data_IF_844874061653
#
_entry.id   IF_844874061653
#
_cell.length_a   1.000
_cell.length_b   1.000
_cell.length_c   1.000
_cell.angle_alpha   90.00
_cell.angle_beta   90.00
_cell.angle_gamma   90.00
#
_symmetry.space_group_name_H-M   'P 1'
#
loop_
_entity.id
_entity.type
_entity.pdbx_description
1 polymer ?
#
# COMPACT_ATOMS: atom_id res chain seq x y z
N UNK A 1 -25.47 -61.84 6.22
CA UNK A 1 -24.66 -60.80 6.92
C UNK A 1 -24.47 -59.70 6.09
N UNK A 2 -24.91 -59.04 5.76
CA UNK A 2 -24.07 -57.65 5.17
C UNK A 2 -23.70 -56.32 6.21
N UNK A 3 -22.54 -56.62 6.16
CA UNK A 3 -21.75 -54.67 6.82
C UNK A 3 -22.04 -54.19 5.86
N UNK A 4 -22.71 -53.17 6.33
CA UNK A 4 -22.84 -51.22 6.03
C UNK A 4 -21.44 -50.68 6.69
N UNK A 5 -20.65 -50.31 5.90
CA UNK A 5 -19.33 -49.71 5.77
C UNK A 5 -20.15 -48.14 5.73
N UNK A 6 -20.61 -47.55 7.60
CA UNK A 6 -20.78 -46.05 7.67
C UNK A 6 -19.37 -45.59 7.30
N UNK A 7 -19.38 -44.45 5.73
CA UNK A 7 -18.38 -43.63 5.61
C UNK A 7 -19.00 -42.33 6.52
N UNK A 8 -18.14 -41.80 7.62
CA UNK A 8 -18.14 -41.28 8.44
C UNK A 8 -18.05 -40.02 6.95
N UNK A 9 -18.24 -38.92 6.24
CA UNK A 9 -17.77 -37.91 5.85
C UNK A 9 -17.47 -36.65 6.95
N UNK A 10 -16.38 -36.60 7.00
CA UNK A 10 -15.85 -35.43 7.98
C UNK A 10 -15.53 -34.43 7.29
N UNK A 11 -16.71 -33.75 7.18
CA UNK A 11 -17.22 -32.23 6.35
C UNK A 11 -16.31 -31.39 7.09
N UNK A 12 -15.26 -31.17 7.22
CA UNK A 12 -14.20 -30.13 7.73
C UNK A 12 -14.53 -28.42 7.65
N UNK A 13 -14.96 -28.21 8.32
CA UNK A 13 -15.84 -26.68 8.44
C UNK A 13 -14.67 -25.93 7.98
N UNK A 14 -14.55 -25.10 6.66
CA UNK A 14 -13.43 -24.45 6.51
C UNK A 14 -13.42 -23.41 7.48
N UNK A 15 -12.63 -23.18 8.38
CA UNK A 15 -12.14 -21.82 9.23
C UNK A 15 -11.80 -20.67 8.76
N UNK A 16 -11.86 -20.11 8.67
CA UNK A 16 -11.79 -18.83 7.96
C UNK A 16 -10.41 -18.18 8.97
N UNK A 17 -9.54 -17.65 8.14
CA UNK A 17 -8.19 -17.43 9.20
C UNK A 17 -8.27 -16.30 10.21
N UNK A 18 -8.33 -16.61 11.50
CA UNK A 18 -7.77 -15.32 12.33
C UNK A 18 -7.00 -14.68 12.25
N UNK A 19 -7.30 -13.14 12.67
CA UNK A 19 -5.65 -12.34 12.58
C UNK A 19 -4.69 -12.56 13.25
N UNK A 20 -4.79 -13.41 14.22
CA UNK A 20 -4.15 -13.76 15.13
C UNK A 20 -2.98 -14.97 14.54
N UNK A 21 -3.81 -15.79 13.98
CA UNK A 21 -2.99 -17.35 12.82
C UNK A 21 -2.02 -16.29 11.74
N UNK A 22 -2.90 -15.70 11.32
CA UNK A 22 -2.30 -14.73 9.88
C UNK A 22 -1.12 -14.00 11.05
N UNK A 23 -0.99 -13.09 12.04
CA UNK A 23 -0.27 -12.22 12.57
C UNK A 23 1.16 -13.33 12.79
N UNK A 24 1.27 -14.33 13.50
CA UNK A 24 1.58 -15.75 13.51
C UNK A 24 2.53 -16.13 12.58
N UNK A 25 1.86 -16.21 11.28
CA UNK A 25 2.74 -17.07 9.96
C UNK A 25 3.34 -15.88 9.81
N UNK A 26 2.72 -14.56 9.95
CA UNK A 26 3.69 -12.99 9.40
C UNK A 26 5.02 -13.21 10.06
N UNK A 27 5.09 -13.31 11.40
CA UNK A 27 5.93 -13.08 12.22
C UNK A 27 7.25 -14.79 12.20
N UNK A 28 6.80 -15.47 11.63
CA UNK A 28 7.42 -16.91 11.83
C UNK A 28 7.98 -17.26 10.41
N UNK A 29 7.23 -15.98 8.72
CA UNK A 29 7.74 -16.47 7.84
C UNK A 29 8.73 -14.84 7.09
N UNK A 30 8.19 -13.77 7.91
CA UNK A 30 8.74 -12.73 7.26
C UNK A 30 9.58 -12.26 8.51
N UNK A 31 8.85 -11.04 9.53
CA UNK A 31 9.37 -11.12 10.75
C UNK A 31 8.59 -10.55 11.99
N UNK A 32 8.46 -10.07 13.25
CA UNK A 32 7.46 -9.78 14.05
C UNK A 32 7.64 -8.11 13.65
N UNK A 33 5.97 -7.95 13.80
CA UNK A 33 5.75 -6.33 13.43
C UNK A 33 5.66 -5.90 15.11
N UNK A 34 6.16 -4.79 15.61
CA UNK A 34 6.35 -4.30 17.20
C UNK A 34 5.10 -3.53 17.14
N UNK A 35 4.84 -3.10 18.25
CA UNK A 35 3.56 -2.24 18.38
C UNK A 35 4.68 -1.09 17.95
N UNK A 36 3.69 -0.26 17.77
CA UNK A 36 4.74 1.25 17.63
C UNK A 36 3.21 2.54 17.91
N UNK A 37 3.63 4.01 17.47
CA UNK A 37 3.20 5.08 17.76
C UNK A 37 3.52 5.57 16.34
N UNK A 38 1.67 5.89 15.30
CA UNK A 38 1.73 6.81 14.47
C UNK A 38 2.26 8.50 14.26
N UNK A 39 2.08 8.96 15.53
CA UNK A 39 3.37 10.11 15.88
C UNK A 39 4.62 10.20 16.70
N UNK A 40 4.83 9.18 16.18
CA UNK A 40 6.63 8.63 15.77
C UNK A 40 7.01 8.96 14.41
N UNK A 41 6.03 9.05 13.56
CA UNK A 41 6.05 8.72 11.71
C UNK A 41 6.41 10.36 11.35
N UNK A 42 7.33 10.47 10.17
CA UNK A 42 7.04 11.85 10.22
C UNK A 42 5.74 12.09 9.13
N UNK A 43 5.28 13.44 9.06
CA UNK A 43 4.59 13.81 8.75
C UNK A 43 4.52 13.71 7.02
N UNK A 44 3.78 13.34 6.13
CA UNK A 44 3.60 13.56 4.83
C UNK A 44 2.68 15.19 4.92
N UNK A 45 3.67 15.83 4.24
CA UNK A 45 3.34 17.41 3.71
C UNK A 45 2.01 17.55 2.55
N UNK A 46 0.86 18.39 3.07
CA UNK A 46 -0.05 18.65 1.84
C UNK A 46 -0.06 19.88 2.24
N UNK A 47 0.55 20.51 0.55
CA UNK A 47 0.78 21.74 0.26
C UNK A 47 -0.54 22.16 -1.07
N UNK A 48 -0.71 23.21 -0.94
CA UNK A 48 -1.34 23.94 -2.20
C UNK A 48 -0.38 25.25 -2.82
N UNK A 49 0.22 25.37 -4.21
CA UNK A 49 1.03 26.29 -4.45
C UNK A 49 2.24 26.67 -4.29
N UNK A 50 3.14 25.25 -3.72
CA UNK A 50 4.17 24.98 -2.32
C UNK A 50 3.66 25.35 -0.65
N UNK A 51 2.58 26.11 -0.43
CA UNK A 51 2.31 26.61 0.85
C UNK A 51 1.52 25.30 1.55
N UNK A 52 2.04 25.44 2.79
CA UNK A 52 1.42 24.25 3.71
C UNK A 52 0.27 24.66 3.60
N UNK A 53 -0.83 23.54 4.24
CA UNK A 53 -2.23 23.83 4.49
C UNK A 53 -2.31 23.73 5.57
N UNK A 54 -3.00 24.29 6.21
CA UNK A 54 -3.65 24.24 8.01
C UNK A 54 -4.33 22.72 8.24
N UNK A 55 -3.60 21.96 9.27
CA UNK A 55 -4.45 20.70 9.82
C UNK A 55 -6.08 20.24 9.81
N UNK A 56 -6.50 21.53 10.20
CA UNK A 56 -8.07 21.52 10.24
C UNK A 56 -8.85 21.85 9.01
N UNK A 57 -7.45 22.17 8.15
CA UNK A 57 -8.61 22.37 6.75
C UNK A 57 -8.44 21.17 5.43
N UNK A 58 -9.13 20.57 4.83
CA UNK A 58 -9.10 19.71 3.18
C UNK A 58 -9.49 20.80 2.28
N UNK A 59 -8.19 21.42 1.56
CA UNK A 59 -8.78 21.77 0.43
C UNK A 59 -9.11 21.11 -0.28
N UNK A 60 -9.80 21.24 -1.75
CA UNK A 60 -10.44 20.47 -2.92
C UNK A 60 -9.47 20.04 -3.83
N UNK A 61 -8.09 20.82 -3.65
CA UNK A 61 -6.92 20.90 -4.58
C UNK A 61 -5.45 20.88 -3.58
N UNK A 62 -4.68 20.22 -4.05
CA UNK A 62 -3.37 20.07 -3.47
C UNK A 62 -2.63 19.95 -4.54
N UNK A 63 -1.16 20.39 -4.36
CA UNK A 63 -0.44 19.48 -5.26
C UNK A 63 0.28 18.33 -5.68
N UNK A 64 0.42 17.68 -4.16
CA UNK A 64 0.39 16.17 -4.09
C UNK A 64 -0.67 15.41 -3.33
N UNK A 65 -1.71 14.51 -4.17
CA UNK A 65 -2.93 14.01 -3.58
C UNK A 65 -2.43 13.16 -2.74
N UNK A 66 -2.89 12.44 -1.59
CA UNK A 66 -3.03 11.37 -1.06
C UNK A 66 -3.15 9.84 -1.93
N UNK A 67 -3.40 9.35 -3.43
CA UNK A 67 -3.81 8.88 -4.23
C UNK A 67 -4.54 7.70 -3.38
N UNK A 68 -6.00 8.37 -2.42
CA UNK A 68 -6.56 7.03 -2.26
C UNK A 68 -7.57 6.25 -2.89
N UNK A 69 -7.67 5.17 -3.01
CA UNK A 69 -8.90 4.87 -4.22
C UNK A 69 -9.99 5.36 -3.48
N UNK A 70 -11.31 5.71 -3.97
CA UNK A 70 -12.55 5.91 -3.88
C UNK A 70 -12.57 7.45 -2.70
N UNK A 71 -11.53 7.85 -2.21
CA UNK A 71 -11.61 9.37 -1.71
C UNK A 71 -12.01 10.21 -2.27
N UNK A 72 -13.04 11.08 -2.12
CA UNK A 72 -13.50 11.87 -2.80
C UNK A 72 -12.31 13.31 -2.75
N UNK A 73 -12.58 14.07 -3.89
CA UNK A 73 -11.60 15.37 -3.84
C UNK A 73 -10.90 15.95 -2.72
N UNK A 74 -12.08 15.99 -1.11
CA UNK A 74 -11.33 16.45 -0.34
C UNK A 74 -9.78 15.44 0.26
N UNK A 75 -10.81 14.31 0.52
CA UNK A 75 -9.94 13.33 1.42
C UNK A 75 -8.95 12.80 0.97
N UNK A 76 -8.51 13.73 -0.55
CA UNK A 76 -6.90 13.73 -1.24
C UNK A 76 -5.91 14.49 -0.33
N UNK A 77 -6.43 15.59 -0.38
CA UNK A 77 -5.85 16.76 0.15
C UNK A 77 -5.83 16.91 2.47
N UNK A 78 -5.88 15.93 2.51
CA UNK A 78 -6.18 15.84 4.45
C UNK A 78 -4.66 15.77 5.16
N UNK A 79 -4.45 17.36 5.94
CA UNK A 79 -2.95 17.02 6.54
C UNK A 79 -3.04 16.00 7.18
N UNK A 80 -1.57 15.72 7.60
CA UNK A 80 -1.43 15.03 9.27
C UNK A 80 -1.02 13.62 8.76
N UNK A 81 -0.92 13.03 7.63
CA UNK A 81 -1.02 11.74 7.35
C UNK A 81 0.49 11.79 7.94
N UNK A 82 1.02 10.32 8.25
CA UNK A 82 2.49 9.77 8.94
C UNK A 82 3.00 9.26 7.77
N UNK A 83 4.07 8.52 7.51
CA UNK A 83 4.88 7.08 7.41
C UNK A 83 6.26 7.27 8.24
N UNK A 84 5.97 5.74 8.00
CA UNK A 84 7.04 5.10 9.31
C UNK A 84 7.94 3.87 8.36
N UNK A 85 9.09 3.78 8.79
CA UNK A 85 9.81 2.70 8.57
C UNK A 85 10.11 1.90 9.78
N UNK A 86 9.29 0.60 10.89
CA UNK A 86 9.33 0.53 11.61
C UNK A 86 10.85 -1.24 11.69
N UNK A 87 11.07 -0.97 10.44
CA UNK A 87 12.38 -2.18 9.87
C UNK A 87 12.65 -1.93 8.50
N UNK A 88 14.17 -2.08 8.47
CA UNK A 88 14.40 -2.13 7.08
C UNK A 88 16.03 -2.43 7.11
N UNK A 89 16.56 -3.85 7.03
CA UNK A 89 17.34 -4.34 7.28
C UNK A 89 17.71 -5.66 6.31
N UNK A 90 18.90 -6.11 6.18
CA UNK A 90 18.95 -7.31 4.93
C UNK A 90 17.84 -8.47 4.89
N UNK A 91 17.12 -8.32 5.86
CA UNK A 91 16.41 -9.53 6.06
C UNK A 91 14.81 -8.99 5.92
N UNK A 92 14.32 -8.01 6.29
CA UNK A 92 13.11 -7.87 6.44
C UNK A 92 12.53 -6.18 5.99
N UNK A 93 12.13 -5.46 5.57
CA UNK A 93 11.43 -4.37 5.64
C UNK A 93 9.93 -4.66 5.86
N UNK A 94 9.56 -3.47 7.14
CA UNK A 94 8.63 -2.79 7.43
C UNK A 94 7.49 -1.55 8.09
N UNK A 95 7.15 -1.10 6.81
CA UNK A 95 6.37 0.11 6.39
C UNK A 95 5.19 0.19 6.98
N UNK A 96 4.87 1.45 7.76
CA UNK A 96 3.27 1.87 8.22
C UNK A 96 3.46 3.05 7.74
N UNK A 97 1.97 3.52 6.70
CA UNK A 97 0.94 4.31 6.76
C UNK A 97 -0.33 4.67 7.91
N UNK A 98 -0.26 5.71 8.56
CA UNK A 98 -1.22 6.37 9.22
C UNK A 98 -1.83 6.78 8.87
N UNK A 99 -3.02 7.13 7.92
CA UNK A 99 -3.70 8.12 7.54
C UNK A 99 -4.65 9.02 8.12
N UNK A 100 -4.74 10.36 7.71
CA UNK A 100 -5.87 10.94 7.84
C UNK A 100 -6.84 11.14 6.71
N UNK A 101 -7.98 11.13 6.78
CA UNK A 101 -8.95 11.75 5.73
C UNK A 101 -10.15 12.46 6.31
N UNK A 102 -10.00 12.60 7.23
CA UNK A 102 -11.14 13.75 7.96
C UNK A 102 -9.81 15.12 8.58
N UNK A 103 -10.01 16.04 8.26
CA UNK A 103 -9.29 17.10 9.03
C UNK A 103 -9.67 17.24 10.63
N UNK A 104 -8.40 17.67 11.23
CA UNK A 104 -8.62 17.87 12.82
C UNK A 104 -6.87 18.70 12.99
N UNK A 105 -7.52 19.63 14.06
CA UNK A 105 -6.79 20.17 14.62
C UNK A 105 -4.56 19.32 15.20
N UNK A 106 -4.01 20.35 14.76
CA UNK A 106 -2.83 20.00 14.71
C UNK A 106 -2.24 18.78 16.04
N UNK A 107 -1.71 17.90 15.92
CA UNK A 107 -1.05 17.02 16.82
C UNK A 107 -2.44 16.39 17.43
N UNK A 108 -3.28 16.28 16.91
CA UNK A 108 -4.81 15.17 16.83
C UNK A 108 -4.09 13.78 16.54
N UNK A 109 -4.10 13.04 17.89
CA UNK A 109 -3.28 11.70 17.52
C UNK A 109 -4.75 10.57 16.81
N UNK A 110 -5.91 11.32 16.16
CA UNK A 110 -6.72 10.47 15.50
C UNK A 110 -6.50 10.01 14.38
N UNK A 111 -6.95 8.75 13.56
CA UNK A 111 -6.15 8.64 12.34
C UNK A 111 -7.57 7.81 12.22
N UNK A 112 -7.67 7.80 10.36
CA UNK A 112 -8.86 7.09 9.67
C UNK A 112 -8.48 5.77 9.40
N UNK A 113 -7.04 5.14 8.70
CA UNK A 113 -6.81 4.34 8.49
C UNK A 113 -5.27 4.10 8.47
N UNK A 114 -4.75 3.09 9.12
CA UNK A 114 -3.39 2.12 9.32
C UNK A 114 -3.17 1.51 8.20
N UNK A 115 -2.14 0.92 7.68
CA UNK A 115 -1.93 0.27 7.19
C UNK A 115 -0.14 0.07 7.02
N UNK A 116 -0.24 -1.41 7.74
CA UNK A 116 1.46 -2.03 7.84
C UNK A 116 1.83 -3.16 6.48
N UNK A 117 2.77 -2.81 5.72
CA UNK A 117 3.28 -4.33 5.00
C UNK A 117 4.82 -4.42 5.79
N UNK A 118 4.79 -6.01 5.98
CA UNK A 118 6.38 -6.26 6.01
C UNK A 118 6.10 -7.59 5.24
N UNK A 119 7.98 -7.26 4.85
CA UNK A 119 8.02 -8.21 3.57
C UNK A 119 9.74 -8.77 3.52
N UNK A 120 9.51 -10.27 3.08
CA UNK A 120 11.16 -10.83 3.23
C UNK A 120 11.71 -10.69 2.62
N UNK A 121 13.05 -9.64 2.42
CA UNK A 121 14.07 -10.10 1.65
C UNK A 121 14.79 -10.88 0.94
N UNK A 122 14.06 -11.85 1.94
CA UNK A 122 15.13 -13.40 1.51
C UNK A 122 14.00 -14.25 0.67
N UNK A 123 13.06 -13.96 0.56
CA UNK A 123 12.15 -15.43 0.25
C UNK A 123 10.78 -14.32 -0.49
N UNK A 124 10.51 -13.30 -0.31
CA UNK A 124 9.46 -12.07 -1.26
C UNK A 124 8.06 -12.59 -0.36
N UNK A 125 8.40 -12.98 0.47
CA UNK A 125 6.82 -13.44 1.65
C UNK A 125 6.61 -11.93 1.68
N UNK A 126 5.36 -11.80 2.22
CA UNK A 126 4.45 -10.42 2.11
C UNK A 126 3.03 -10.69 2.91
N UNK A 127 3.14 -10.02 4.21
CA UNK A 127 1.99 -9.58 4.81
C UNK A 127 1.53 -7.93 5.03
N UNK A 128 0.13 -8.17 5.02
CA UNK A 128 -1.28 -6.67 4.97
C UNK A 128 -1.68 -6.48 5.94
N UNK A 129 -1.64 -5.52 6.92
CA UNK A 129 -2.75 -5.46 7.60
C UNK A 129 -2.95 -3.92 8.17
N UNK A 130 -4.37 -4.21 7.74
CA UNK A 130 -5.27 -2.55 7.62
C UNK A 130 -5.88 -2.25 9.21
N UNK A 131 -5.91 -1.31 9.51
CA UNK A 131 -7.48 -0.70 10.46
C UNK A 131 -7.45 0.29 10.06
N UNK A 132 -9.39 0.39 10.56
CA UNK A 132 -10.41 1.50 9.64
C UNK A 132 -10.97 1.56 10.95
N UNK A 133 -10.80 2.84 10.63
CA UNK A 133 -12.14 3.52 11.66
C UNK A 133 -13.42 3.50 11.42
N UNK A 134 -14.24 2.94 12.18
CA UNK A 134 -15.80 2.94 11.63
C UNK A 134 -16.56 4.37 10.75
N UNK A 135 -17.48 4.02 9.61
CA UNK A 135 -17.84 4.73 9.10
C UNK A 135 -18.77 5.18 10.19
N UNK A 136 -19.88 7.02 10.00
CA UNK A 136 -19.23 7.66 9.08
C UNK A 136 -17.81 8.11 9.88
N UNK A 137 -16.86 9.13 8.68
CA UNK A 137 -15.73 9.42 9.61
C UNK A 137 -16.02 10.68 10.03
N UNK A 138 -15.26 11.21 11.36
CA UNK A 138 -15.62 12.50 12.30
C UNK A 138 -14.53 12.46 12.50
N UNK A 139 -14.27 13.94 12.96
CA UNK A 139 -12.38 14.99 13.33
C UNK A 139 -12.93 14.14 15.18
N UNK A 140 -13.45 13.74 15.19
CA UNK A 140 -13.63 13.48 17.04
C UNK A 140 -13.59 11.62 16.85
N UNK A 141 -13.50 11.09 15.72
CA UNK A 141 -13.69 9.60 15.75
C UNK A 141 -12.19 9.10 14.73
N UNK A 142 -11.85 7.94 15.29
CA UNK A 142 -10.52 7.58 14.73
C UNK A 142 -10.28 6.77 16.01
N UNK A 143 -8.66 5.93 15.06
CA UNK A 143 -8.23 5.34 15.75
C UNK A 143 -7.01 5.45 16.73
N UNK A 144 -6.79 6.00 17.79
CA UNK A 144 -5.71 6.59 18.70
C UNK A 144 -3.91 5.59 17.79
N UNK A 145 -3.41 6.71 17.60
CA UNK A 145 -2.43 6.52 16.96
C UNK A 145 -1.12 6.56 17.66
N UNK A 146 -1.47 6.88 18.76
CA UNK A 146 -0.33 7.09 19.92
C UNK A 146 0.29 5.81 20.89
N UNK A 147 -0.39 4.39 20.24
CA UNK A 147 -0.12 3.39 20.59
C UNK A 147 -0.87 2.48 19.30
N UNK A 148 -0.32 1.46 18.61
CA UNK A 148 -0.85 0.52 17.80
C UNK A 148 -0.16 -0.54 18.23
N UNK A 149 -1.35 -0.97 18.28
CA UNK A 149 -0.94 -2.88 18.83
C UNK A 149 -0.04 -4.00 17.76
N UNK A 150 0.79 -4.35 17.71
CA UNK A 150 0.83 -5.67 17.00
C UNK A 150 0.02 -6.68 16.17
N UNK A 151 0.00 -6.76 14.85
CA UNK A 151 -0.81 -7.27 14.79
C UNK A 151 -0.24 -9.11 14.66
N UNK A 152 0.83 -9.65 14.95
CA UNK A 152 1.62 -10.29 15.51
C UNK A 152 1.22 -11.04 16.73
N UNK A 153 0.86 -9.99 17.56
CA UNK A 153 0.98 -10.99 18.66
C UNK A 153 -0.09 -11.44 19.16
N UNK A 154 0.04 -12.84 19.85
CA UNK A 154 -0.94 -13.67 20.28
C UNK A 154 -1.92 -12.42 21.72
N UNK A 155 -3.21 -12.48 21.38
CA UNK A 155 -4.17 -11.49 22.90
C UNK A 155 -3.83 -12.52 24.38
N UNK A 156 -3.29 -13.18 23.97
CA UNK A 156 -2.19 -14.19 25.27
C UNK A 156 -1.10 -13.38 25.87
N UNK A 157 -0.20 -13.05 24.55
CA UNK A 157 0.71 -12.30 25.54
C UNK A 157 0.80 -11.00 25.80
N UNK A 158 1.42 -10.98 27.15
CA UNK A 158 1.45 -8.90 27.34
C UNK A 158 2.29 -8.27 26.13
N UNK A 159 1.02 -7.31 25.49
CA UNK A 159 1.39 -6.61 24.87
C UNK A 159 2.88 -5.58 25.54
N UNK A 160 3.66 -5.12 25.02
CA UNK A 160 4.63 -3.92 25.67
C UNK A 160 3.90 -2.78 26.33
N UNK A 161 3.69 -2.23 27.15
CA UNK A 161 3.31 -1.20 28.09
C UNK A 161 2.42 -0.39 27.05
N UNK A 162 1.41 0.25 27.19
CA UNK A 162 1.10 1.58 26.24
C UNK A 162 1.28 2.56 27.05
N UNK A 163 1.87 3.62 26.47
CA UNK A 163 2.47 5.17 27.38
C UNK A 163 1.40 5.53 28.10
N UNK A 164 1.91 6.31 29.24
CA UNK A 164 0.72 7.12 30.19
C UNK A 164 -0.65 7.82 29.49
N UNK A 165 -1.79 7.19 30.04
CA UNK A 165 -2.73 8.15 29.38
C UNK A 165 -3.33 7.71 28.54
N UNK A 166 -2.70 6.53 27.09
CA UNK A 166 -3.11 6.01 26.30
C UNK A 166 -3.70 4.69 26.66
N UNK A 167 -5.21 4.30 26.53
CA UNK A 167 -5.48 2.78 26.36
C UNK A 167 -5.48 2.20 25.50
N UNK A 168 -4.47 1.22 25.54
CA UNK A 168 -4.16 0.17 25.15
C UNK A 168 -5.17 -0.78 24.90
N UNK A 169 -5.82 -1.24 22.88
CA UNK A 169 -6.79 -2.15 23.12
C UNK A 169 -6.08 -3.04 22.29
N UNK A 170 -6.90 -4.17 22.40
CA UNK A 170 -5.89 -5.50 22.02
C UNK A 170 -6.24 -5.93 20.47
N UNK A 171 -5.14 -6.40 19.71
CA UNK A 171 -5.15 -6.32 18.07
C UNK A 171 -6.06 -6.30 17.16
N UNK A 172 -7.25 -7.62 17.70
CA UNK A 172 -8.28 -7.97 17.27
C UNK A 172 -9.35 -6.44 17.23
N UNK A 173 -9.35 -5.29 18.11
CA UNK A 173 -10.05 -4.38 18.33
C UNK A 173 -9.85 -3.41 17.57
N UNK A 174 -8.61 -3.12 16.90
CA UNK A 174 -7.49 -2.30 16.09
C UNK A 174 -7.22 -2.98 14.35
N UNK A 175 -6.86 -4.09 14.03
CA UNK A 175 -7.08 -4.75 13.23
C UNK A 175 -8.10 -5.35 12.54
N UNK A 176 -8.45 -5.14 11.01
CA UNK A 176 -9.45 -5.86 10.00
C UNK A 176 -8.80 -7.44 9.97
N UNK A 177 -9.59 -8.38 9.80
CA UNK A 177 -9.48 -9.74 9.74
C UNK A 177 -8.66 -9.99 7.89
N UNK A 178 -7.85 -11.12 8.31
CA UNK A 178 -7.27 -11.32 6.57
C UNK A 178 -8.13 -10.83 5.83
N UNK A 179 -9.30 -12.22 5.84
CA UNK A 179 -10.65 -12.01 5.08
C UNK A 179 -10.93 -10.29 4.69
N UNK A 180 -11.19 -9.75 5.69
CA UNK A 180 -11.58 -8.42 5.12
C UNK A 180 -10.35 -7.29 4.32
N UNK A 181 -9.61 -7.72 4.71
CA UNK A 181 -7.87 -6.97 4.02
C UNK A 181 -7.94 -7.26 2.77
N UNK A 182 -7.82 -8.81 2.01
CA UNK A 182 -7.82 -9.32 1.12
C UNK A 182 -8.75 -9.37 0.16
N UNK A 183 -10.29 -9.30 0.85
CA UNK A 183 -11.38 -8.91 -0.44
C UNK A 183 -12.01 -7.95 -0.26
N UNK A 184 -11.08 -6.68 0.49
CA UNK A 184 -11.45 -5.24 0.21
C UNK A 184 -11.47 -4.82 -1.32
N UNK A 185 -11.86 -3.88 -1.55
CA UNK A 185 -12.34 -3.22 -2.86
C UNK A 185 -11.96 -1.66 -2.90
N UNK A 186 -10.77 -1.41 -3.24
CA UNK A 186 -9.77 -2.03 -4.05
C UNK A 186 -9.06 -2.72 -2.79
N UNK A 187 -8.33 -4.34 -2.84
CA UNK A 187 -7.48 -5.19 -2.46
C UNK A 187 -6.18 -4.24 -2.58
N UNK A 188 -5.40 -4.16 -0.97
CA UNK A 188 -3.81 -4.31 -1.22
C UNK A 188 -3.23 -4.77 -2.34
N UNK A 189 -3.31 -5.68 -2.41
CA UNK A 189 -2.40 -6.33 -3.67
C UNK A 189 -3.00 -5.83 -5.54
N UNK A 190 -3.93 -4.94 -5.24
CA UNK A 190 -4.55 -4.56 -6.66
C UNK A 190 -3.34 -3.43 -6.88
N UNK A 191 -2.87 -2.17 -6.01
CA UNK A 191 -2.03 -1.50 -5.99
C UNK A 191 -0.78 -1.91 -5.95
N UNK A 192 -0.40 -3.18 -4.97
CA UNK A 192 0.80 -3.40 -4.55
C UNK A 192 1.04 -4.92 -5.64
N UNK A 193 0.91 -4.82 -6.47
CA UNK A 193 0.56 -5.77 -7.70
C UNK A 193 2.08 -5.71 -8.43
N UNK A 194 3.08 -5.05 -7.82
CA UNK A 194 4.28 -5.38 -8.68
C UNK A 194 5.60 -5.16 -7.72
N UNK A 195 5.27 -4.93 -6.50
CA UNK A 195 6.19 -4.72 -5.28
C UNK A 195 5.56 -4.48 -3.86
N UNK A 196 6.09 -4.67 -2.96
CA UNK A 196 5.27 -4.58 -1.49
C UNK A 196 5.63 -3.47 -1.29
N UNK A 197 5.97 -2.53 -1.90
CA UNK A 197 5.42 -0.83 -1.63
C UNK A 197 5.83 -0.12 -2.83
N UNK A 198 4.77 0.97 -2.41
CA UNK A 198 4.23 1.67 -3.37
C UNK A 198 5.01 3.18 -3.17
N UNK A 199 5.77 3.45 -4.35
CA UNK A 199 6.35 5.30 -5.08
C UNK A 199 5.25 5.91 -5.08
N UNK A 200 4.34 7.05 -4.61
CA UNK A 200 3.98 8.27 -4.97
C UNK A 200 4.47 9.05 -4.83
N UNK A 201 4.22 10.76 -5.41
CA UNK A 201 4.84 11.84 -5.67
C UNK A 201 4.50 12.17 -3.73
N UNK A 202 3.38 11.67 -3.60
CA UNK A 202 2.63 11.57 -2.01
C UNK A 202 3.65 11.72 -1.36
N UNK A 203 3.98 10.25 -0.87
CA UNK A 203 4.71 9.00 0.35
C UNK A 203 6.34 9.51 0.08
N UNK A 204 6.70 9.90 -1.26
CA UNK A 204 7.95 9.90 -1.77
C UNK A 204 7.93 11.89 -1.09
N UNK A 205 7.75 12.40 -0.46
CA UNK A 205 7.82 13.61 0.44
C UNK A 205 8.43 13.34 1.43
N UNK A 206 8.29 12.09 1.83
CA UNK A 206 9.48 11.22 3.40
C UNK A 206 10.18 10.89 2.98
N UNK A 207 10.97 10.35 3.82
CA UNK A 207 12.06 9.80 3.71
C UNK A 207 12.11 8.39 4.31
N UNK A 208 10.69 7.64 5.02
CA UNK A 208 10.18 7.15 5.58
C UNK A 208 9.43 6.02 4.46
N UNK A 209 10.84 5.74 3.33
CA UNK A 209 10.51 4.66 2.55
C UNK A 209 11.43 3.26 2.53
N UNK A 210 11.28 2.05 2.95
CA UNK A 210 11.80 0.99 2.53
C UNK A 210 11.79 0.76 1.47
N UNK A 211 12.64 0.06 1.07
CA UNK A 211 12.63 -0.63 -0.08
C UNK A 211 13.90 0.32 -1.42
N UNK A 212 14.18 -0.93 -2.16
CA UNK A 212 15.08 -0.52 -3.77
C UNK A 212 14.24 -0.12 -4.62
N UNK A 213 13.96 0.62 -5.06
CA UNK A 213 12.95 1.07 -6.39
C UNK A 213 13.55 0.92 -7.90
N UNK A 214 15.49 0.32 -7.58
CA UNK A 214 15.33 -0.36 -8.76
C UNK A 214 15.48 -1.61 -8.78
N UNK A 215 15.53 -2.89 -7.55
CA UNK A 215 14.97 -4.33 -7.89
C UNK A 215 13.76 -4.35 -8.08
N UNK A 216 13.87 -5.96 -8.39
CA UNK A 216 12.57 -6.87 -8.34
C UNK A 216 11.76 -6.64 -7.17
N UNK A 217 10.68 -7.00 -6.72
CA UNK A 217 10.35 -7.42 -5.19
C UNK A 217 9.13 -8.39 -5.82
N UNK A 218 9.19 -10.02 -5.46
CA UNK A 218 8.18 -10.38 -5.76
C UNK A 218 7.15 -10.62 -4.67
N UNK A 219 6.19 -10.01 -4.04
CA UNK A 219 5.38 -10.18 -3.41
C UNK A 219 4.74 -11.17 -3.08
N UNK A 220 5.12 -12.43 -2.53
CA UNK A 220 4.31 -13.91 -2.11
C UNK A 220 3.90 -13.32 -1.00
N UNK A 221 2.50 -13.63 -1.51
CA UNK A 221 0.94 -13.89 -0.11
C UNK A 221 1.12 -15.02 0.33
N UNK A 222 0.91 -14.39 2.12
CA UNK A 222 1.07 -15.05 2.95
C UNK A 222 -0.69 -15.15 3.26
N UNK A 223 -1.39 -16.49 4.11
CA UNK A 223 -2.12 -16.62 4.39
C UNK A 223 -3.41 -16.74 3.05
N UNK A 224 -3.65 -18.37 3.78
CA UNK A 224 -4.97 -18.33 2.57
C UNK A 224 -6.19 -17.40 2.06
N UNK A 225 -6.90 -16.37 2.48
CA UNK A 225 -7.38 -15.11 1.86
C UNK A 225 -6.96 -14.61 1.23
N UNK A 226 -5.30 -14.06 1.26
CA UNK A 226 -4.15 -13.22 0.66
C UNK A 226 -3.73 -14.11 -0.64
N UNK A 227 -3.37 -15.59 -0.57
CA UNK A 227 -3.08 -16.25 -1.47
C UNK A 227 -4.23 -16.88 -2.52
N UNK A 228 -5.99 -16.61 -2.66
CA UNK A 228 -6.51 -16.82 -2.81
C UNK A 228 -6.99 -15.70 -3.53
N UNK A 229 -7.03 -14.89 -3.02
CA UNK A 229 -6.87 -13.34 -4.07
C UNK A 229 -5.96 -13.17 -4.86
N UNK A 230 -4.61 -13.14 -4.78
CA UNK A 230 -3.72 -12.98 -5.58
C UNK A 230 -3.85 -14.23 -6.80
N UNK A 231 -4.30 -15.61 -6.63
CA UNK A 231 -4.54 -16.14 -7.52
C UNK A 231 -5.77 -15.85 -8.58
N UNK A 232 -6.91 -15.63 -7.78
CA UNK A 232 -7.54 -14.75 -8.88
C UNK A 232 -7.14 -13.33 -9.82
N UNK A 233 -6.51 -12.92 -9.18
CA UNK A 233 -6.25 -11.30 -10.05
C UNK A 233 -5.53 -11.59 -10.82
N UNK A 234 -4.57 -12.60 -10.74
CA UNK A 234 -3.47 -13.12 -11.91
C UNK A 234 -2.37 -11.80 -12.05
N UNK A 235 -1.90 -11.35 -11.08
CA UNK A 235 -0.93 -10.50 -11.15
C UNK A 235 0.49 -10.52 -12.01
N UNK A 236 0.46 -10.40 -12.39
CA UNK A 236 2.19 -10.11 -13.28
C UNK A 236 2.52 -9.00 -13.34
N UNK A 237 3.84 -8.71 -13.88
CA UNK A 237 4.96 -7.93 -14.52
C UNK A 237 5.05 -7.33 -15.39
N UNK A 238 5.14 -6.21 -16.07
CA UNK A 238 5.09 -5.46 -17.47
C UNK A 238 6.32 -5.03 -17.38
N UNK A 239 7.20 -5.18 -18.14
CA UNK A 239 8.28 -4.57 -18.99
C UNK A 239 8.69 -3.81 -20.31
N UNK A 240 8.95 -3.24 -20.43
CA UNK A 240 9.68 -3.03 -22.35
C UNK A 240 10.29 -2.60 -22.66
N UNK A 241 11.77 -2.79 -23.28
CA UNK A 241 13.01 -2.47 -24.13
C UNK A 241 13.21 -1.29 -23.94
N UNK A 242 14.43 -0.57 -23.17
CA UNK A 242 14.99 0.69 -23.75
C UNK A 242 13.40 1.95 -22.82
N UNK A 243 12.89 1.11 -21.75
CA UNK A 243 11.82 2.35 -21.54
C UNK A 243 12.49 2.89 -19.75
N UNK A 244 12.48 4.39 -20.15
CA UNK A 244 13.02 4.82 -19.03
C UNK A 244 12.08 4.87 -17.33
N UNK A 245 11.20 4.47 -17.82
CA UNK A 245 10.27 4.37 -16.58
C UNK A 245 10.43 2.99 -15.90
N UNK A 246 10.58 2.07 -16.62
CA UNK A 246 10.45 0.53 -16.19
C UNK A 246 12.15 0.46 -15.87
N UNK A 247 13.08 0.96 -15.91
CA UNK A 247 14.72 1.11 -15.59
C UNK A 247 14.67 1.09 -14.10
N UNK A 248 13.83 2.31 -12.91
CA UNK A 248 13.61 1.72 -12.00
C UNK A 248 12.22 2.29 -11.27
N UNK A 249 11.04 1.96 -11.94
CA UNK A 249 10.01 1.66 -11.88
C UNK A 249 9.12 -0.09 -12.00
N UNK A 250 8.92 -0.54 -11.13
CA UNK A 250 7.96 -1.79 -11.28
C UNK A 250 6.56 -1.34 -12.08
N UNK A 251 6.24 -2.04 -12.87
CA UNK A 251 5.02 -1.96 -13.39
C UNK A 251 3.89 -3.21 -13.36
N UNK A 252 2.88 -3.18 -12.44
CA UNK A 252 2.25 -4.46 -12.40
C UNK A 252 1.35 -4.53 -13.45
N UNK A 253 0.70 -5.45 -13.63
CA UNK A 253 -0.60 -5.36 -15.01
C UNK A 253 -2.03 -4.89 -14.09
N UNK A 254 -2.34 -4.51 -13.23
CA UNK A 254 -3.20 -4.12 -12.41
C UNK A 254 -3.03 -2.81 -12.08
N UNK A 255 -3.91 -2.14 -11.05
CA UNK A 255 -3.59 -0.67 -10.73
C UNK A 255 -2.26 0.53 -11.26
N UNK A 256 -1.11 -0.49 -10.91
CA UNK A 256 0.11 0.05 -11.30
C UNK A 256 0.38 0.49 -13.06
N UNK A 257 -0.19 -0.67 -14.02
CA UNK A 257 -1.02 0.08 -15.09
C UNK A 257 -2.33 0.94 -15.38
N UNK A 258 -3.43 0.11 -15.08
CA UNK A 258 -4.61 1.09 -14.85
C UNK A 258 -4.57 2.47 -14.42
N UNK A 259 -4.22 2.72 -13.08
CA UNK A 259 -4.10 3.90 -12.44
C UNK A 259 -2.80 4.71 -12.36
N UNK A 260 -2.02 4.21 -12.01
CA UNK A 260 -0.83 5.18 -12.30
C UNK A 260 -0.40 5.83 -13.22
N UNK A 261 -0.12 4.77 -14.22
CA UNK A 261 -0.22 5.62 -15.67
C UNK A 261 -0.78 6.36 -16.28
N UNK A 262 -2.44 6.55 -15.71
CA UNK A 262 -3.32 7.65 -16.18
C UNK A 262 -2.73 8.24 -15.36
N UNK A 263 -2.71 8.15 -14.14
CA UNK A 263 -1.96 9.41 -13.41
C UNK A 263 -0.59 10.12 -13.97
N UNK A 264 0.75 9.31 -14.31
CA UNK A 264 1.55 9.42 -15.19
C UNK A 264 1.21 10.47 -16.22
N UNK A 265 0.24 10.52 -16.92
CA UNK A 265 -0.16 11.40 -18.48
C UNK A 265 -1.39 12.49 -17.80
N UNK A 266 -1.46 12.54 -16.37
CA UNK A 266 -2.21 13.74 -16.44
C UNK A 266 -3.96 13.16 -16.38
N UNK A 267 -4.14 11.92 -16.85
CA UNK A 267 -5.42 11.52 -16.50
C UNK A 267 -5.85 10.59 -15.54
N UNK A 268 -6.84 10.85 -14.60
CA UNK A 268 -7.64 9.88 -13.49
C UNK A 268 -8.30 9.56 -14.33
N UNK A 269 -7.99 7.80 -13.79
CA UNK A 269 -9.07 6.74 -13.75
C UNK A 269 -10.77 7.49 -13.67
N UNK A 270 -10.76 8.14 -12.88
CA UNK A 270 -12.17 8.32 -12.59
C UNK A 270 -12.53 9.85 -13.17
N UNK A 271 -11.85 11.06 -13.65
CA UNK A 271 -12.42 12.05 -13.54
C UNK A 271 -11.48 12.84 -14.93
N UNK A 272 -10.45 12.21 -15.60
CA UNK A 272 -10.11 12.25 -17.09
C UNK A 272 -9.15 13.43 -17.11
N UNK A 273 -8.46 13.89 -17.36
CA UNK A 273 -7.25 14.21 -18.22
C UNK A 273 -6.59 15.69 -17.39
N UNK A 274 -7.26 16.72 -17.89
CA UNK A 274 -6.79 17.67 -17.24
C UNK A 274 -7.39 18.56 -16.38
N UNK A 275 -8.80 17.90 -16.16
CA UNK A 275 -9.17 18.63 -14.72
C UNK A 275 -8.55 17.81 -13.09
N UNK A 276 -8.33 16.50 -13.35
CA UNK A 276 -7.24 15.88 -12.24
C UNK A 276 -5.78 17.07 -12.39
N UNK A 277 -5.47 16.83 -13.66
CA UNK A 277 -3.84 17.97 -12.98
C UNK A 277 -3.89 19.32 -13.10
N UNK A 278 -5.23 20.26 -13.40
CA UNK A 278 -4.93 21.03 -12.40
C UNK A 278 -5.48 20.94 -10.71
N UNK A 279 -6.46 20.26 -10.57
CA UNK A 279 -6.57 19.83 -8.98
C UNK A 279 -4.93 19.29 -7.89
N UNK A 280 -4.17 18.59 -8.67
CA UNK A 280 -3.35 17.97 -8.55
C UNK A 280 -2.11 18.32 -9.32
N UNK A 281 -1.62 18.94 -9.59
CA UNK A 281 -0.44 19.58 -10.32
C UNK A 281 0.73 18.71 -10.40
N UNK A 282 0.87 18.07 -9.63
CA UNK A 282 2.56 17.62 -8.89
C UNK A 282 2.43 15.97 -8.75
N UNK A 283 0.68 15.90 -8.94
CA UNK A 283 0.45 13.99 -8.53
C UNK A 283 1.35 12.68 -9.63
N UNK A 284 1.76 13.47 -10.85
CA UNK A 284 2.43 12.55 -11.99
C UNK A 284 3.63 12.83 -12.36
N UNK A 285 4.24 13.73 -11.03
CA UNK A 285 5.60 13.95 -11.30
C UNK A 285 6.59 13.11 -10.09
N UNK A 286 7.94 13.09 -10.57
CA UNK A 286 8.90 12.14 -10.13
C UNK A 286 9.14 12.70 -8.66
N UNK A 287 8.95 12.16 -7.60
CA UNK A 287 9.87 12.82 -6.20
C UNK A 287 10.99 11.80 -6.08
N UNK A 288 12.18 12.21 -5.16
CA UNK A 288 12.16 13.31 -4.67
C UNK A 288 12.86 14.82 -5.77
N UNK A 289 12.57 15.77 -5.61
CA UNK A 289 13.33 16.81 -6.10
C UNK A 289 12.89 17.17 -7.93
N UNK A 290 11.51 16.21 -8.04
CA UNK A 290 11.15 16.97 -9.68
C UNK A 290 10.81 18.42 -9.84
N UNK A 291 11.96 18.80 -10.01
CA UNK A 291 11.70 20.47 -10.47
C UNK A 291 11.22 20.93 -11.73
N UNK A 292 10.75 19.32 -12.85
CA UNK A 292 10.20 19.96 -14.28
C UNK A 292 9.36 20.28 -14.67
N UNK A 293 8.97 21.38 -15.29
CA UNK A 293 7.65 21.64 -15.48
C UNK A 293 6.87 20.65 -16.68
N UNK A 294 5.81 20.62 -16.69
CA UNK A 294 5.31 19.88 -17.33
C UNK A 294 5.56 19.35 -18.85
N UNK A 295 5.87 20.60 -19.19
CA UNK A 295 6.32 20.89 -21.09
C UNK A 295 7.94 19.89 -20.51
N UNK A 296 9.11 20.23 -19.82
CA UNK A 296 9.87 19.89 -19.37
C UNK A 296 9.53 17.95 -19.63
N UNK A 297 8.55 17.79 -18.42
CA UNK A 297 8.36 16.44 -17.87
C UNK A 297 7.91 15.72 -19.58
N UNK A 298 6.74 16.15 -20.32
CA UNK A 298 6.38 15.17 -21.07
C UNK A 298 7.55 15.24 -22.29
N UNK A 299 8.49 15.98 -22.73
CA UNK A 299 9.83 15.74 -23.20
C UNK A 299 10.38 14.85 -22.82
N UNK A 300 10.62 14.51 -21.93
CA UNK A 300 11.72 14.06 -21.16
C UNK A 300 11.15 12.36 -20.96
N UNK A 301 9.65 12.40 -20.93
CA UNK A 301 9.35 10.83 -20.83
C UNK A 301 7.97 10.35 -21.41
N UNK A 302 7.24 11.31 -22.21
CA UNK A 302 5.69 10.89 -23.47
C UNK A 302 6.12 9.66 -24.03
N UNK A 303 7.43 9.66 -24.69
CA UNK A 303 7.84 8.46 -25.58
C UNK A 303 7.82 6.74 -24.78
N UNK A 304 8.36 7.17 -23.15
CA UNK A 304 8.56 6.01 -22.32
C UNK A 304 7.30 5.51 -21.99
N UNK A 305 6.06 6.52 -21.49
CA UNK A 305 4.82 6.31 -21.14
C UNK A 305 3.84 5.58 -22.22
N UNK A 306 4.17 6.28 -23.35
CA UNK A 306 3.26 5.63 -24.53
C UNK A 306 3.92 4.27 -24.61
N UNK A 307 4.74 3.62 -24.89
CA UNK A 307 5.17 2.60 -25.09
C UNK A 307 4.81 1.63 -23.76
N UNK A 308 5.02 2.08 -23.19
CA UNK A 308 4.46 1.27 -21.44
C UNK A 308 2.99 1.43 -21.68
N UNK A 309 1.98 2.44 -21.88
CA UNK A 309 0.69 2.30 -22.09
C UNK A 309 0.26 1.57 -22.41
N UNK A 310 1.07 1.12 -23.92
CA UNK A 310 0.47 0.70 -25.01
C UNK A 310 0.77 -1.18 -24.42
N UNK A 311 1.95 -1.57 -23.45
CA UNK A 311 1.96 -2.78 -22.81
C UNK A 311 0.91 -3.11 -21.74
N UNK A 312 0.72 -2.09 -21.15
CA UNK A 312 -0.49 -2.15 -20.22
C UNK A 312 -1.68 -2.31 -20.80
N UNK A 313 -1.85 -2.34 -22.13
CA UNK A 313 -3.22 -2.45 -23.40
C UNK A 313 -3.02 -3.88 -23.68
N UNK A 314 -1.98 -4.25 -24.31
CA UNK A 314 -1.69 -5.58 -24.65
C UNK A 314 -0.27 -5.95 -24.30
N UNK A 315 -0.18 -6.87 -22.97
CA UNK A 315 1.31 -7.28 -22.73
C UNK A 315 1.90 -8.18 -23.70
N UNK A 316 1.31 -8.75 -24.46
CA UNK A 316 1.67 -9.31 -25.57
C UNK A 316 2.24 -8.77 -26.84
N UNK A 317 2.01 -7.77 -27.07
CA UNK A 317 2.34 -6.68 -27.95
C UNK A 317 3.84 -6.78 -28.17
N UNK A 318 4.32 -5.92 -29.50
CA UNK A 318 5.77 -6.42 -29.85
C UNK A 318 6.21 -5.16 -29.14
N UNK A 319 7.47 -5.30 -28.75
CA UNK A 319 8.12 -5.23 -27.76
C UNK A 319 8.22 -4.86 -26.31
N UNK A 320 6.48 -5.87 -25.81
CA UNK A 320 6.51 -5.64 -24.41
C UNK A 320 6.71 -7.18 -24.13
N UNK A 321 7.26 -6.95 -22.39
CA UNK A 321 7.34 -8.50 -21.80
C UNK A 321 7.02 -8.26 -20.72
N UNK A 322 6.12 -9.54 -20.60
CA UNK A 322 5.86 -10.24 -19.49
C UNK A 322 6.78 -10.85 -18.34
N UNK A 323 6.54 -10.54 -16.84
CA UNK A 323 7.27 -11.10 -15.84
C UNK A 323 6.39 -11.65 -15.00
N UNK A 324 6.31 -13.48 -15.24
CA UNK A 324 5.31 -13.72 -14.07
C UNK A 324 5.77 -14.27 -12.89
N UNK A 325 5.24 -13.87 -11.76
CA UNK A 325 5.70 -14.06 -10.51
C UNK A 325 5.82 -15.32 -10.02
N UNK A 326 6.89 -16.03 -10.13
CA UNK A 326 6.91 -17.08 -9.79
C UNK A 326 8.43 -17.32 -8.85
N UNK A 327 8.75 -18.53 -8.50
CA UNK A 327 10.06 -18.91 -7.57
C UNK A 327 10.75 -18.54 -8.46
N UNK A 328 11.91 -17.62 -8.35
CA UNK A 328 13.08 -17.03 -8.95
C UNK A 328 14.35 -18.47 -8.67
N UNK A 329 14.00 -19.10 -10.03
CA UNK A 329 15.23 -20.07 -10.40
C UNK A 329 16.64 -19.47 -10.23
N UNK A 330 16.88 -18.26 -10.93
CA UNK A 330 18.29 -17.68 -10.24
C UNK A 330 18.13 -16.39 -10.60
N UNK A 331 18.95 -15.53 -9.71
CA UNK A 331 19.00 -14.11 -9.80
C UNK A 331 19.57 -13.70 -11.53
N UNK A 332 19.17 -13.04 -11.63
CA UNK A 332 20.16 -12.25 -13.66
C UNK A 332 21.22 -11.76 -12.93
N UNK A 333 22.19 -12.20 -13.89
CA UNK A 333 23.63 -11.94 -13.44
C UNK A 333 23.72 -10.62 -14.10
N UNK A 334 23.96 -9.51 -13.40
CA UNK A 334 24.08 -8.35 -13.45
C UNK A 334 25.00 -8.46 -14.68
#
# INVERSE_FOLDING_TARGET
MRRALLLLLLTGAAHAETLFEYGRQCAEQVTEIPAFSCMAGQEIPITVDGKPVPHDQAPPRCDRPSLLPQADAQSQCVPGSRALVLRDDKTAQISAICRKQVARPAGSPLFDEINVISHSLKNGKTCWFTAKAGAPLSKDKGIDGRWVPSPSTLTRQPQPPSPDGVKALPADRVWQTPHQVAWSQPACINCHDSGPFMYSPYIAQTTQLPGDPFGFYEPKAIGEDFKKAWARLHAFGITTRGNTCTACHRMGNMNSCQVAMKQSTGQAPQEGGDEWSRKFPQSHWMSPGNLHSRAQWDEQFSESLKKLAACCADPKGAGCRVVEYGPRTSAPKR
#
